data_IF_842082108210
#
_entry.id   IF_842082108210
#
_cell.length_a   1.000
_cell.length_b   1.000
_cell.length_c   1.000
_cell.angle_alpha   90.00
_cell.angle_beta   90.00
_cell.angle_gamma   90.00
#
_symmetry.space_group_name_H-M   'P 1'
#
loop_
_entity.id
_entity.type
_entity.pdbx_description
1 polymer ?
#
# COMPACT_ATOMS: atom_id res chain seq x y z
N UNK A 1 -51.87 1.55 10.38
CA UNK A 1 -52.31 1.64 11.76
C UNK A 1 -51.49 0.43 12.05
N UNK A 2 -51.27 0.27 13.65
CA UNK A 2 -50.49 -0.25 14.37
C UNK A 2 -51.36 -2.24 14.69
N UNK A 3 -50.84 -3.04 14.23
CA UNK A 3 -50.94 -4.21 14.17
C UNK A 3 -50.40 -5.46 15.18
N UNK A 4 -51.08 -6.42 15.66
CA UNK A 4 -51.04 -7.17 16.33
C UNK A 4 -51.53 -9.31 15.77
N UNK A 5 -50.29 -9.46 15.52
CA UNK A 5 -50.94 -11.06 15.43
C UNK A 5 -50.83 -11.80 17.00
N UNK A 6 -51.45 -13.51 17.12
CA UNK A 6 -51.11 -14.45 17.75
C UNK A 6 -51.71 -15.31 17.24
N UNK A 7 -50.91 -16.43 17.47
CA UNK A 7 -51.37 -17.63 16.98
C UNK A 7 -50.99 -18.68 18.50
N UNK A 8 -52.32 -19.12 18.82
CA UNK A 8 -52.13 -19.99 20.32
C UNK A 8 -51.35 -21.38 19.55
N UNK A 9 -51.65 -22.05 18.65
CA UNK A 9 -51.49 -23.73 18.17
C UNK A 9 -49.80 -23.31 17.97
N UNK A 10 -49.00 -22.56 17.26
CA UNK A 10 -47.63 -21.99 17.33
C UNK A 10 -46.81 -21.55 18.15
N UNK A 11 -47.49 -21.03 19.18
CA UNK A 11 -47.00 -20.15 20.38
C UNK A 11 -46.33 -19.15 20.07
N UNK A 12 -46.29 -18.22 18.74
CA UNK A 12 -45.79 -17.19 18.53
C UNK A 12 -46.94 -16.50 17.82
N UNK A 13 -46.19 -15.51 17.82
CA UNK A 13 -47.17 -14.01 17.33
C UNK A 13 -46.01 -12.76 16.79
N UNK A 14 -46.61 -11.68 16.20
CA UNK A 14 -46.27 -10.68 15.65
C UNK A 14 -46.24 -9.06 16.41
N UNK A 15 -45.71 -8.30 16.80
CA UNK A 15 -46.04 -6.76 17.10
C UNK A 15 -45.35 -6.15 16.10
N UNK A 16 -46.66 -5.01 15.51
CA UNK A 16 -45.75 -3.77 14.85
C UNK A 16 -46.21 -2.36 15.16
N UNK A 17 -45.49 -1.55 15.76
CA UNK A 17 -45.97 0.16 16.20
C UNK A 17 -45.71 0.94 14.56
N UNK A 18 -46.68 0.96 13.69
CA UNK A 18 -46.37 1.45 12.73
C UNK A 18 -46.38 3.24 12.54
N UNK A 19 -46.35 3.49 13.99
CA UNK A 19 -46.23 5.07 14.02
C UNK A 19 -44.56 5.15 14.27
N UNK A 20 -43.80 3.98 14.32
CA UNK A 20 -42.12 3.88 14.67
C UNK A 20 -41.81 3.08 14.02
N UNK A 21 -42.72 2.61 12.65
CA UNK A 21 -41.64 1.55 11.66
C UNK A 21 -41.27 0.22 12.29
N UNK A 22 -41.76 0.05 13.34
CA UNK A 22 -40.52 -0.97 14.38
C UNK A 22 -41.64 -2.26 14.49
N UNK A 23 -41.21 -3.63 14.24
CA UNK A 23 -41.91 -4.18 14.79
C UNK A 23 -41.04 -5.90 15.24
N UNK A 24 -41.52 -6.45 16.11
CA UNK A 24 -40.92 -7.86 16.31
C UNK A 24 -41.74 -8.85 16.75
N UNK A 25 -41.04 -10.23 16.63
CA UNK A 25 -41.74 -11.33 16.47
C UNK A 25 -41.63 -11.35 18.49
N UNK A 26 -43.21 -12.17 18.57
CA UNK A 26 -43.37 -12.35 20.27
C UNK A 26 -43.50 -13.90 20.38
N UNK A 27 -42.93 -14.56 21.47
CA UNK A 27 -43.16 -15.66 22.25
C UNK A 27 -43.87 -15.69 23.12
N UNK A 28 -44.74 -14.91 23.71
CA UNK A 28 -45.66 -14.42 24.79
C UNK A 28 -46.92 -14.14 24.65
N UNK A 29 -47.78 -15.22 24.97
CA UNK A 29 -48.66 -14.72 24.56
C UNK A 29 -49.10 -12.87 25.02
N UNK A 30 -50.03 -11.97 24.52
CA UNK A 30 -50.38 -11.06 25.35
C UNK A 30 -51.28 -11.09 26.05
N UNK A 31 -50.67 -9.69 27.04
CA UNK A 31 -51.43 -10.02 28.24
C UNK A 31 -52.70 -8.81 28.32
N UNK A 32 -53.68 -9.36 27.42
CA UNK A 32 -55.16 -8.03 27.37
C UNK A 32 -56.08 -8.57 28.37
N UNK A 33 -56.96 -7.51 28.58
CA UNK A 33 -57.55 -7.77 29.14
C UNK A 33 -59.99 -8.27 28.84
N UNK A 34 -59.31 -9.13 27.64
CA UNK A 34 -60.22 -9.60 27.02
C UNK A 34 -59.71 -11.23 26.49
N UNK A 35 -60.86 -12.30 27.19
CA UNK A 35 -60.31 -13.60 26.67
C UNK A 35 -60.41 -13.75 24.91
N UNK A 36 -59.19 -14.80 24.72
CA UNK A 36 -58.90 -15.33 23.24
C UNK A 36 -57.92 -16.08 23.45
N UNK A 37 -57.63 -17.16 22.56
CA UNK A 37 -56.41 -17.49 22.46
C UNK A 37 -55.71 -17.47 21.22
N UNK A 38 -56.72 -16.90 20.03
CA UNK A 38 -55.63 -16.21 18.80
C UNK A 38 -56.58 -15.09 18.72
N UNK A 39 -55.31 -14.07 18.01
CA UNK A 39 -55.77 -12.76 17.99
C UNK A 39 -55.09 -12.42 16.77
N UNK A 40 -55.54 -11.67 15.90
CA UNK A 40 -55.70 -11.10 14.59
C UNK A 40 -56.11 -9.83 13.79
N UNK A 41 -55.23 -8.77 14.78
CA UNK A 41 -55.73 -6.66 14.20
C UNK A 41 -54.33 -6.77 13.25
N UNK A 42 -54.65 -6.83 11.53
CA UNK A 42 -53.76 -6.17 10.85
C UNK A 42 -54.97 -5.53 10.00
N UNK A 43 -55.34 -4.28 10.56
CA UNK A 43 -55.91 -3.13 9.92
C UNK A 43 -56.24 -2.83 7.99
N UNK A 44 -54.91 -3.20 7.78
CA UNK A 44 -54.04 -2.70 6.51
C UNK A 44 -54.66 -3.30 5.41
N UNK A 45 -54.95 -4.94 6.01
CA UNK A 45 -55.43 -5.79 5.49
C UNK A 45 -56.95 -6.51 5.51
N UNK A 46 -57.58 -5.93 6.82
CA UNK A 46 -58.69 -5.62 7.17
C UNK A 46 -59.12 -7.22 7.82
N UNK A 47 -57.93 -7.82 8.21
CA UNK A 47 -58.10 -7.92 9.93
C UNK A 47 -58.38 -7.71 11.21
N UNK A 48 -59.92 -7.90 11.77
CA UNK A 48 -59.77 -7.48 13.22
C UNK A 48 -60.57 -8.64 13.36
N UNK A 49 -60.71 -9.54 14.25
CA UNK A 49 -61.13 -10.69 14.62
C UNK A 49 -59.56 -11.41 16.31
N UNK A 50 -60.67 -11.72 17.22
CA UNK A 50 -59.83 -13.41 17.96
C UNK A 50 -60.57 -14.09 17.43
N UNK A 51 -59.72 -15.45 18.21
CA UNK A 51 -60.14 -17.07 18.02
C UNK A 51 -60.40 -17.52 19.88
N UNK A 52 -61.68 -17.54 19.91
CA UNK A 52 -61.83 -18.22 21.38
C UNK A 52 -61.85 -19.80 21.46
N UNK A 53 -61.85 -20.45 22.88
CA UNK A 53 -61.56 -21.30 22.94
C UNK A 53 -62.61 -22.21 22.66
N UNK A 54 -62.76 -23.05 21.34
CA UNK A 54 -63.47 -24.18 20.46
C UNK A 54 -63.63 -23.31 18.81
N UNK A 55 -62.55 -22.47 19.00
CA UNK A 55 -62.11 -22.14 17.37
C UNK A 55 -63.10 -21.38 16.96
N UNK A 56 -63.94 -20.98 17.43
CA UNK A 56 -64.90 -19.92 16.87
C UNK A 56 -64.00 -17.98 16.68
N UNK A 57 -64.58 -17.77 15.41
CA UNK A 57 -64.06 -16.66 15.34
C UNK A 57 -65.20 -15.37 15.39
N UNK A 58 -64.12 -14.37 15.72
CA UNK A 58 -65.19 -13.41 16.64
C UNK A 58 -64.63 -11.88 16.18
N UNK A 59 -65.30 -11.11 15.52
CA UNK A 59 -65.14 -9.81 15.31
C UNK A 59 -64.53 -9.03 16.98
N UNK A 60 -63.34 -8.40 16.65
CA UNK A 60 -63.00 -7.01 17.52
C UNK A 60 -63.89 -6.23 17.61
N UNK A 61 -64.40 -5.84 18.92
CA UNK A 61 -65.01 -4.86 19.50
C UNK A 61 -64.33 -3.58 19.23
N UNK A 62 -64.81 -2.01 19.28
CA UNK A 62 -64.05 -1.11 19.61
C UNK A 62 -63.53 -0.86 20.95
N UNK A 63 -63.53 -1.52 22.09
CA UNK A 63 -63.05 -1.19 23.07
C UNK A 63 -61.55 -2.43 23.25
N UNK A 64 -61.71 -3.65 22.18
CA UNK A 64 -60.98 -4.61 22.15
C UNK A 64 -59.89 -3.84 21.44
N UNK A 65 -59.73 -3.75 20.20
CA UNK A 65 -59.32 -2.25 19.37
C UNK A 65 -58.12 -1.40 19.74
N UNK A 66 -59.03 -0.64 20.78
CA UNK A 66 -58.24 0.24 21.96
C UNK A 66 -57.50 -0.08 22.93
N UNK A 67 -58.14 -1.44 23.60
CA UNK A 67 -56.65 -1.99 24.36
C UNK A 67 -55.71 -2.47 23.55
N UNK A 68 -56.11 -3.46 22.69
CA UNK A 68 -55.08 -3.68 21.35
C UNK A 68 -53.78 -2.12 21.46
N UNK A 69 -54.54 -1.46 20.42
CA UNK A 69 -53.35 -0.31 20.38
C UNK A 69 -52.60 0.34 22.11
N UNK A 70 -53.51 0.52 23.06
CA UNK A 70 -52.79 0.79 24.06
C UNK A 70 -51.33 -0.47 24.29
N UNK A 71 -51.86 -1.72 24.16
CA UNK A 71 -51.14 -2.55 24.55
C UNK A 71 -49.59 -2.27 23.96
N UNK A 72 -49.56 -2.21 21.94
CA UNK A 72 -48.68 -2.01 21.22
C UNK A 72 -48.22 -0.85 21.71
N UNK A 73 -48.74 0.72 22.08
CA UNK A 73 -47.41 1.75 22.22
C UNK A 73 -46.97 1.71 23.61
N UNK A 74 -47.61 0.87 24.34
CA UNK A 74 -46.79 0.60 25.77
C UNK A 74 -46.00 -0.68 25.51
N UNK A 75 -45.70 -1.48 24.57
CA UNK A 75 -44.76 -2.69 24.36
C UNK A 75 -43.43 -2.24 23.79
N UNK A 76 -42.41 -2.80 24.92
CA UNK A 76 -40.94 -2.64 25.05
C UNK A 76 -40.54 -3.58 23.82
N UNK A 77 -40.15 -3.27 22.52
CA UNK A 77 -39.76 -3.71 21.54
C UNK A 77 -38.20 -3.46 21.83
N UNK A 78 -37.91 -4.64 21.30
CA UNK A 78 -36.13 -4.87 21.68
C UNK A 78 -35.32 -4.04 20.50
N UNK A 79 -34.42 -3.40 21.06
CA UNK A 79 -33.62 -2.57 20.54
C UNK A 79 -33.28 -3.35 19.48
N UNK A 80 -33.22 -2.79 17.66
CA UNK A 80 -32.76 -3.55 16.61
C UNK A 80 -31.51 -3.15 16.69
N UNK A 81 -30.16 -3.74 16.53
CA UNK A 81 -28.83 -3.01 16.37
C UNK A 81 -28.84 -2.80 15.08
N UNK A 82 -28.10 -1.79 15.41
CA UNK A 82 -28.22 -0.88 13.53
C UNK A 82 -26.54 -1.06 13.46
N UNK A 83 -26.17 -0.66 12.33
CA UNK A 83 -24.56 -0.26 11.74
C UNK A 83 -24.38 0.76 12.18
N UNK A 84 -23.11 1.09 12.90
CA UNK A 84 -22.51 2.32 13.46
C UNK A 84 -21.51 2.87 12.46
N UNK A 85 -21.25 4.21 12.29
CA UNK A 85 -20.13 5.13 11.76
C UNK A 85 -19.76 6.03 12.63
N UNK A 86 -18.35 6.45 12.85
CA UNK A 86 -18.53 7.89 13.26
C UNK A 86 -18.34 9.27 12.40
N UNK A 87 -18.11 10.07 13.01
CA UNK A 87 -18.40 11.18 12.19
C UNK A 87 -17.56 11.47 10.81
N UNK A 88 -16.13 10.69 10.74
CA UNK A 88 -15.46 10.50 9.49
C UNK A 88 -16.15 8.93 8.47
N UNK A 89 -17.21 8.40 9.19
CA UNK A 89 -17.57 7.62 8.22
C UNK A 89 -16.87 6.02 8.20
N UNK A 90 -15.84 5.82 9.57
CA UNK A 90 -15.47 4.91 9.68
C UNK A 90 -16.54 3.71 10.26
N UNK A 91 -16.40 2.34 9.78
CA UNK A 91 -17.28 1.87 10.82
C UNK A 91 -17.02 1.16 11.75
N UNK A 92 -17.80 1.34 12.81
CA UNK A 92 -17.65 1.00 14.34
C UNK A 92 -18.16 -0.53 14.91
N UNK A 93 -18.95 -0.84 13.76
CA UNK A 93 -19.50 -2.46 14.03
C UNK A 93 -21.37 -2.27 14.05
N UNK A 94 -21.67 -3.54 14.71
CA UNK A 94 -23.12 -3.39 15.10
C UNK A 94 -23.58 -3.19 16.27
N UNK A 95 -24.05 -2.54 16.32
CA UNK A 95 -24.60 -1.83 18.04
C UNK A 95 -26.16 -1.84 18.25
N UNK A 96 -26.75 -1.41 19.50
CA UNK A 96 -27.83 -1.52 19.81
C UNK A 96 -28.16 -0.28 19.75
N UNK A 97 -28.83 0.46 19.56
CA UNK A 97 -29.18 2.05 19.17
C UNK A 97 -29.60 2.70 20.62
N UNK A 98 -30.01 1.86 21.60
CA UNK A 98 -29.34 2.60 22.84
C UNK A 98 -27.78 2.67 23.79
N UNK A 99 -27.08 2.03 23.16
CA UNK A 99 -25.52 1.93 23.22
C UNK A 99 -24.66 2.76 22.43
N UNK A 100 -25.87 3.66 21.17
CA UNK A 100 -24.80 4.30 20.27
C UNK A 100 -23.88 5.54 21.40
N UNK A 101 -22.73 5.71 20.92
CA UNK A 101 -21.89 6.66 21.57
C UNK A 101 -22.22 8.62 20.81
N UNK A 102 -21.66 9.31 21.87
CA UNK A 102 -22.26 10.18 20.76
C UNK A 102 -21.09 11.21 19.95
N UNK A 103 -21.50 11.46 18.76
CA UNK A 103 -20.94 11.52 17.58
C UNK A 103 -21.19 10.31 16.51
N UNK A 104 -22.02 9.29 17.03
CA UNK A 104 -22.18 8.11 16.04
C UNK A 104 -23.17 8.04 15.36
N UNK A 105 -23.33 8.03 13.66
CA UNK A 105 -24.24 7.57 13.08
C UNK A 105 -25.01 6.20 12.57
N UNK A 106 -25.88 5.87 12.71
CA UNK A 106 -26.64 4.80 12.08
C UNK A 106 -26.63 4.66 11.01
N UNK A 107 -26.27 3.58 10.34
CA UNK A 107 -26.46 3.29 8.82
C UNK A 107 -26.92 1.77 8.70
N UNK A 108 -27.80 1.56 7.75
CA UNK A 108 -29.13 0.56 7.80
C UNK A 108 -28.48 -0.47 6.48
N UNK A 109 -26.96 -0.47 6.09
CA UNK A 109 -26.20 -1.47 5.49
C UNK A 109 -25.09 -1.74 5.57
N UNK A 110 -24.55 -3.01 5.98
CA UNK A 110 -23.24 -3.18 6.38
C UNK A 110 -22.33 -3.14 5.24
N UNK A 111 -20.98 -2.87 5.31
CA UNK A 111 -20.09 -2.42 4.87
C UNK A 111 -19.35 -3.63 4.10
N UNK A 112 -19.40 -3.52 2.54
CA UNK A 112 -19.04 -5.16 1.61
C UNK A 112 -17.71 -4.99 2.09
N UNK A 113 -16.55 -4.42 2.75
CA UNK A 113 -15.69 -4.80 3.33
C UNK A 113 -14.91 -4.09 4.49
N UNK A 114 -13.95 -4.50 5.08
CA UNK A 114 -13.22 -3.81 5.92
C UNK A 114 -12.44 -2.55 5.62
N UNK A 115 -12.13 -2.62 4.10
CA UNK A 115 -11.49 -1.14 3.31
C UNK A 115 -12.68 -0.09 3.22
N UNK A 116 -14.01 -0.04 3.68
CA UNK A 116 -14.93 0.85 2.86
C UNK A 116 -15.15 2.04 3.87
N UNK A 117 -15.65 3.14 3.59
CA UNK A 117 -15.80 4.19 4.65
C UNK A 117 -17.54 4.45 4.23
N UNK A 118 -18.33 5.59 4.85
CA UNK A 118 -19.26 5.61 4.78
C UNK A 118 -19.43 7.35 4.68
N UNK A 119 -19.84 7.56 2.99
CA UNK A 119 -19.66 8.65 2.67
C UNK A 119 -20.70 9.31 1.83
N UNK A 120 -21.40 10.12 1.83
CA UNK A 120 -22.50 10.80 0.59
C UNK A 120 -23.87 9.91 0.77
N UNK A 121 -24.20 8.79 1.92
CA UNK A 121 -25.09 8.08 1.94
C UNK A 121 -24.56 6.63 1.33
N UNK A 122 -23.52 6.38 1.24
CA UNK A 122 -23.28 5.17 0.49
C UNK A 122 -21.63 4.21 0.96
N UNK A 123 -21.70 3.01 1.09
CA UNK A 123 -20.42 2.75 0.99
C UNK A 123 -18.90 3.00 0.45
N UNK A 124 -18.29 3.55 0.47
CA UNK A 124 -17.05 3.88 -0.68
C UNK A 124 -16.42 3.49 -0.22
N UNK A 125 -14.90 2.62 -1.48
CA UNK A 125 -14.14 1.78 -1.11
C UNK A 125 -12.41 2.93 -1.30
N UNK A 126 -11.90 2.33 0.45
CA UNK A 126 -10.92 3.64 0.29
C UNK A 126 -9.45 2.55 -0.38
N UNK A 127 -9.09 4.37 -1.49
CA UNK A 127 -7.58 3.23 -2.05
C UNK A 127 -6.60 3.73 -1.18
N UNK A 128 -6.58 5.20 -0.56
CA UNK A 128 -5.36 5.36 0.16
C UNK A 128 -5.66 5.31 1.87
N UNK A 129 -5.20 4.97 3.24
CA UNK A 129 -5.38 5.46 3.99
C UNK A 129 -3.82 6.12 4.48
N UNK A 130 -4.20 7.39 5.39
CA UNK A 130 -3.01 8.13 6.05
C UNK A 130 -2.90 8.08 7.37
N UNK A 131 -1.68 7.40 7.82
CA UNK A 131 -1.48 7.66 9.26
C UNK A 131 -1.26 8.78 10.09
N UNK A 132 -1.15 8.65 11.60
CA UNK A 132 -0.69 10.32 12.12
C UNK A 132 0.47 10.82 11.67
N UNK A 133 1.59 9.86 11.35
CA UNK A 133 2.85 10.35 11.11
C UNK A 133 2.70 10.90 9.48
N UNK A 134 1.86 10.84 9.07
CA UNK A 134 1.67 11.22 7.31
C UNK A 134 2.35 9.75 6.65
N UNK A 135 2.34 8.75 7.02
CA UNK A 135 2.84 7.65 6.22
C UNK A 135 1.66 7.17 5.76
N UNK A 136 1.52 6.10 4.47
CA UNK A 136 0.14 5.95 3.71
C UNK A 136 0.32 4.94 3.70
N UNK A 137 -0.85 3.69 3.18
CA UNK A 137 -1.32 2.68 2.66
C UNK A 137 -1.91 2.69 1.48
N UNK A 138 -1.97 1.74 0.65
CA UNK A 138 -3.08 1.47 -0.24
C UNK A 138 -3.62 0.46 -0.04
N UNK A 139 -5.18 0.61 -0.35
CA UNK A 139 -6.21 -0.20 -0.52
C UNK A 139 -5.87 -1.47 1.10
N UNK A 140 -6.05 -0.18 2.35
CA UNK A 140 -6.26 -0.57 3.54
C UNK A 140 -6.94 -1.63 4.17
N UNK A 141 -6.45 -2.72 5.47
CA UNK A 141 -7.60 -3.19 5.80
C UNK A 141 -7.46 -2.81 7.47
N UNK A 142 -8.55 -3.80 8.12
CA UNK A 142 -9.61 -2.51 9.17
C UNK A 142 -8.57 -3.21 10.89
N UNK A 143 -7.30 -3.41 10.59
CA UNK A 143 -6.11 -3.55 11.92
C UNK A 143 -5.97 -2.08 11.96
N UNK A 144 -5.81 -1.34 11.06
CA UNK A 144 -4.69 0.05 11.61
C UNK A 144 -6.12 0.69 12.15
N UNK A 145 -5.43 2.03 12.30
CA UNK A 145 -6.42 3.27 13.04
C UNK A 145 -5.38 4.47 12.16
N UNK A 146 -6.28 5.29 11.28
CA UNK A 146 -5.71 6.28 10.06
C UNK A 146 -6.25 7.42 10.54
N UNK A 147 -5.81 8.51 10.35
CA UNK A 147 -5.95 10.07 10.29
C UNK A 147 -6.73 9.81 9.35
N UNK A 148 -6.75 9.96 8.02
CA UNK A 148 -7.48 10.14 6.59
C UNK A 148 -7.51 9.15 6.19
N UNK A 149 -8.74 8.99 5.28
CA UNK A 149 -9.11 7.91 4.23
C UNK A 149 -9.79 8.48 2.58
N UNK A 150 -8.97 8.53 1.68
CA UNK A 150 -9.60 8.72 0.32
C UNK A 150 -9.57 7.70 -0.55
N UNK A 151 -10.48 8.18 -0.94
CA UNK A 151 -11.31 7.29 -2.23
C UNK A 151 -10.35 6.82 -3.67
N UNK A 152 -10.93 6.47 -4.91
CA UNK A 152 -10.49 6.55 -6.37
C UNK A 152 -10.74 7.75 -6.49
N UNK A 153 -11.33 8.77 -6.47
CA UNK A 153 -11.59 10.20 -7.19
C UNK A 153 -10.65 10.81 -5.96
N UNK A 154 -10.30 10.79 -5.16
CA UNK A 154 -9.25 12.24 -4.27
C UNK A 154 -8.10 11.43 -4.55
N UNK A 155 -7.60 10.48 -5.07
CA UNK A 155 -6.36 10.27 -4.70
C UNK A 155 -6.07 9.81 -6.21
N UNK A 156 -5.86 10.10 -7.23
CA UNK A 156 -5.50 9.76 -8.51
C UNK A 156 -4.28 11.25 -9.11
N UNK A 157 -3.21 11.08 -9.62
CA UNK A 157 -3.14 9.37 -9.35
C UNK A 157 -2.44 9.06 -7.70
N UNK A 158 -1.88 7.54 -7.76
CA UNK A 158 -1.90 7.33 -6.34
C UNK A 158 -0.08 7.98 -5.99
N UNK A 159 0.04 8.23 -4.93
CA UNK A 159 1.62 8.85 -4.43
C UNK A 159 2.29 8.19 -4.76
N UNK A 160 3.67 8.42 -5.58
CA UNK A 160 4.58 7.82 -5.64
C UNK A 160 5.43 7.24 -4.00
N UNK A 161 6.07 6.00 -4.07
CA UNK A 161 6.68 5.53 -2.93
C UNK A 161 7.67 6.15 -2.34
N UNK A 162 7.72 6.86 -0.93
CA UNK A 162 8.64 7.63 0.13
C UNK A 162 7.44 9.20 0.19
N UNK A 163 6.48 9.16 -0.93
CA UNK A 163 6.13 10.05 -0.26
C UNK A 163 4.63 10.63 0.87
N UNK A 164 4.95 11.32 1.68
CA UNK A 164 3.59 11.83 3.53
C UNK A 164 2.78 12.66 3.11
N UNK A 165 2.16 12.47 3.76
CA UNK A 165 0.94 13.39 3.65
C UNK A 165 1.50 14.56 4.31
N UNK A 166 1.30 15.87 4.21
CA UNK A 166 1.21 16.60 5.32
C UNK A 166 -0.09 17.35 5.97
N UNK A 167 -0.59 17.00 6.77
CA UNK A 167 -1.35 17.37 7.50
C UNK A 167 -1.73 18.96 7.11
N UNK A 168 -0.90 20.00 6.82
CA UNK A 168 -0.98 21.58 7.46
C UNK A 168 -1.61 21.96 5.57
N UNK A 169 -0.47 21.13 4.66
CA UNK A 169 -0.57 21.50 3.40
C UNK A 169 -1.74 20.84 2.73
N UNK A 170 -2.27 19.96 3.51
CA UNK A 170 -3.13 19.29 3.10
C UNK A 170 -2.86 18.35 1.38
N UNK A 171 -1.59 17.68 1.37
CA UNK A 171 -1.29 17.66 0.08
C UNK A 171 0.05 16.21 0.49
N UNK A 172 0.19 15.48 -0.53
CA UNK A 172 1.40 14.37 -0.48
C UNK A 172 2.78 15.09 -0.79
N UNK A 173 3.69 15.22 -0.17
CA UNK A 173 5.33 15.60 -0.62
C UNK A 173 6.04 14.71 -0.85
N UNK A 174 7.36 14.80 -1.13
CA UNK A 174 8.68 13.81 -1.24
C UNK A 174 8.98 13.97 0.05
N UNK A 175 9.11 12.73 1.12
CA UNK A 175 9.54 12.98 2.23
C UNK A 175 11.09 12.53 2.02
N UNK A 176 11.66 12.00 0.73
CA UNK A 176 13.46 11.48 0.88
C UNK A 176 14.19 12.56 1.30
N UNK A 177 15.17 12.46 2.08
CA UNK A 177 16.29 12.99 2.30
C UNK A 177 16.90 13.66 1.11
N UNK A 178 17.45 14.92 0.80
CA UNK A 178 18.16 15.10 -0.34
C UNK A 178 19.22 14.93 -0.13
N UNK A 179 20.22 14.70 0.76
CA UNK A 179 21.70 14.72 0.59
C UNK A 179 21.74 13.22 1.00
N UNK A 180 21.16 12.30 1.83
CA UNK A 180 20.97 11.16 1.58
C UNK A 180 20.71 10.44 0.06
N UNK A 181 19.38 10.94 -0.36
CA UNK A 181 19.40 10.26 -2.18
C UNK A 181 20.37 10.43 -2.73
N UNK A 182 21.61 11.94 -2.48
CA UNK A 182 22.45 12.78 -3.24
C UNK A 182 23.68 11.34 -2.84
N UNK A 183 23.93 11.21 -1.98
CA UNK A 183 25.10 10.10 -1.51
C UNK A 183 24.47 8.36 -2.14
N UNK A 184 23.44 7.85 -1.96
CA UNK A 184 23.01 6.63 -2.66
C UNK A 184 22.91 7.10 -4.15
N UNK A 185 22.77 8.07 -5.05
CA UNK A 185 22.85 7.85 -6.52
C UNK A 185 24.07 8.29 -6.93
N UNK A 186 25.12 9.09 -5.83
CA UNK A 186 26.46 8.91 -6.03
C UNK A 186 26.86 7.54 -6.35
N UNK A 187 26.81 6.35 -5.35
CA UNK A 187 27.06 5.35 -4.99
C UNK A 187 26.91 4.26 -6.26
N UNK A 188 25.48 4.73 -6.40
CA UNK A 188 25.26 3.73 -7.51
C UNK A 188 25.70 4.14 -8.93
N UNK A 189 26.15 5.11 -9.15
CA UNK A 189 26.89 5.65 -9.99
C UNK A 189 28.24 4.88 -10.30
N UNK A 190 28.94 4.88 -9.10
CA UNK A 190 30.38 4.68 -8.91
C UNK A 190 30.74 3.19 -9.01
N UNK A 191 29.50 2.33 -8.58
CA UNK A 191 29.75 1.10 -8.73
C UNK A 191 29.10 0.47 -10.06
N UNK A 192 28.12 1.38 -10.68
CA UNK A 192 27.71 1.21 -12.36
C UNK A 192 29.04 1.33 -13.01
N UNK A 193 29.82 2.01 -12.76
CA UNK A 193 31.06 2.78 -13.87
C UNK A 193 32.09 1.91 -13.72
N UNK A 194 32.45 1.52 -11.98
CA UNK A 194 33.21 0.50 -12.54
C UNK A 194 32.95 -1.01 -13.18
N UNK A 195 31.62 -1.53 -12.91
CA UNK A 195 31.51 -2.41 -13.65
C UNK A 195 31.51 -2.15 -15.65
N UNK A 196 31.07 -1.05 -15.68
CA UNK A 196 31.28 -0.61 -17.09
C UNK A 196 32.72 -0.29 -17.64
N UNK A 197 33.83 0.04 -16.61
CA UNK A 197 35.09 -0.08 -17.03
C UNK A 197 35.76 -1.38 -17.76
N UNK A 198 35.09 -2.65 -16.70
CA UNK A 198 35.76 -3.97 -17.42
C UNK A 198 34.92 -4.59 -18.31
N UNK A 199 33.41 -3.61 -18.35
CA UNK A 199 33.20 -3.95 -20.11
C UNK A 199 33.71 -3.26 -21.10
N UNK A 200 33.99 -2.27 -21.13
CA UNK A 200 34.51 -1.65 -22.16
C UNK A 200 35.91 -1.86 -22.41
N UNK A 201 36.63 -2.43 -21.45
CA UNK A 201 37.88 -3.27 -21.69
C UNK A 201 38.02 -4.48 -22.45
N UNK A 202 36.61 -5.28 -22.06
CA UNK A 202 36.28 -6.80 -22.76
C UNK A 202 37.37 -8.16 -22.23
N UNK A 203 38.00 -7.31 -20.98
CA UNK A 203 38.28 -7.93 -20.17
C UNK A 203 38.42 -8.09 -18.61
N UNK A 204 38.07 -9.45 -17.85
CA UNK A 204 38.41 -9.07 -16.20
C UNK A 204 39.37 -9.22 -15.82
N UNK A 205 40.34 -8.34 -15.59
CA UNK A 205 41.71 -8.49 -15.07
C UNK A 205 41.56 -8.59 -13.90
N UNK A 206 42.26 -9.43 -12.54
CA UNK A 206 42.44 -9.32 -11.70
C UNK A 206 43.11 -8.34 -11.00
N UNK A 207 42.87 -7.54 -9.68
CA UNK A 207 43.49 -6.25 -9.42
C UNK A 207 44.60 -6.45 -9.02
N UNK A 208 45.44 -8.05 -8.24
CA UNK A 208 46.78 -7.53 -8.35
C UNK A 208 47.50 -7.91 -9.92
N UNK A 209 47.07 -7.74 -10.83
CA UNK A 209 47.28 -8.07 -12.35
C UNK A 209 47.58 -6.49 -12.44
N UNK A 210 46.56 -5.94 -12.73
CA UNK A 210 46.64 -4.62 -12.21
C UNK A 210 47.59 -3.23 -12.09
N UNK A 211 47.91 -3.94 -10.69
CA UNK A 211 48.69 -3.44 -9.78
C UNK A 211 50.41 -3.68 -10.18
N UNK A 212 50.59 -5.01 -11.18
CA UNK A 212 51.52 -4.52 -12.09
C UNK A 212 51.88 -3.95 -13.31
N UNK A 213 50.73 -3.42 -13.52
CA UNK A 213 50.64 -2.69 -14.69
C UNK A 213 51.80 -1.23 -14.87
N UNK A 214 51.45 -0.51 -13.63
CA UNK A 214 52.34 0.25 -13.46
C UNK A 214 53.99 0.17 -13.55
N UNK A 215 54.14 -1.09 -12.89
CA UNK A 215 56.17 -1.63 -13.32
C UNK A 215 56.28 -1.56 -14.32
N UNK A 216 55.42 -2.59 -15.48
CA UNK A 216 55.24 -2.66 -16.40
C UNK A 216 55.54 -1.45 -17.50
N UNK A 217 54.80 -0.44 -17.35
CA UNK A 217 55.15 0.62 -18.14
C UNK A 217 56.33 1.61 -17.79
N UNK A 218 56.44 1.62 -16.26
CA UNK A 218 57.73 2.52 -16.10
C UNK A 218 58.76 1.66 -16.43
N UNK A 219 59.25 0.55 -16.83
CA UNK A 219 60.31 -0.25 -17.31
C UNK A 219 60.26 -0.34 -18.36
N UNK A 220 59.15 -0.11 -19.35
CA UNK A 220 58.69 0.11 -20.80
C UNK A 220 59.23 1.46 -21.38
N UNK A 221 59.46 2.34 -20.43
CA UNK A 221 59.36 3.67 -20.87
C UNK A 221 60.71 3.63 -20.58
N UNK A 222 61.45 3.52 -19.56
CA UNK A 222 63.17 3.53 -19.44
C UNK A 222 63.75 2.49 -20.26
N UNK A 223 63.33 1.03 -20.92
CA UNK A 223 63.89 0.86 -21.94
C UNK A 223 63.91 1.57 -22.94
N UNK A 224 62.30 2.24 -23.83
CA UNK A 224 62.26 3.00 -24.68
C UNK A 224 63.78 4.46 -24.77
N UNK A 225 63.68 4.48 -23.87
CA UNK A 225 64.64 5.59 -23.47
C UNK A 225 66.26 5.53 -23.33
N UNK A 226 66.20 4.36 -23.11
CA UNK A 226 67.93 3.64 -22.99
C UNK A 226 67.50 1.70 -23.09
N UNK A 227 68.18 1.32 -23.68
CA UNK A 227 68.02 -0.14 -24.48
C UNK A 227 69.27 -1.23 -23.05
N UNK A 228 69.58 -0.02 -22.54
CA UNK A 228 70.49 -0.37 -21.20
C UNK A 228 70.10 -0.14 -20.22
N UNK A 229 69.05 0.43 -19.92
CA UNK A 229 67.98 0.18 -18.85
C UNK A 229 67.80 -1.07 -17.92
N UNK A 230 67.92 -0.73 -16.34
CA UNK A 230 67.45 -2.03 -15.86
C UNK A 230 66.18 -2.07 -15.75
N UNK A 231 65.69 -3.28 -16.45
CA UNK A 231 64.23 -4.20 -16.38
C UNK A 231 63.65 -5.22 -15.72
N UNK A 232 63.90 -5.58 -14.79
CA UNK A 232 63.87 -6.86 -13.75
C UNK A 232 62.24 -7.54 -13.75
N UNK A 233 61.32 -6.70 -14.02
CA UNK A 233 60.10 -6.78 -13.79
C UNK A 233 59.90 -7.40 -15.30
N UNK A 234 60.13 -6.96 -16.63
CA UNK A 234 60.34 -7.24 -17.94
C UNK A 234 60.76 -8.39 -18.26
N UNK A 235 62.09 -8.27 -17.38
CA UNK A 235 62.72 -9.49 -17.52
C UNK A 235 62.43 -10.79 -17.21
N UNK A 236 62.05 -10.57 -15.96
CA UNK A 236 61.61 -11.90 -15.33
C UNK A 236 60.36 -12.41 -15.99
N UNK A 237 59.46 -11.50 -16.47
CA UNK A 237 58.21 -11.23 -17.20
C UNK A 237 58.51 -12.69 -18.49
N UNK A 238 59.28 -12.21 -19.28
CA UNK A 238 59.89 -12.53 -20.81
C UNK A 238 60.43 -14.00 -19.89
N UNK A 239 61.52 -14.33 -19.16
CA UNK A 239 61.79 -15.58 -18.73
C UNK A 239 60.92 -16.76 -18.31
N UNK A 240 60.22 -16.18 -18.06
CA UNK A 240 58.60 -17.25 -17.01
C UNK A 240 57.35 -17.43 -17.58
N UNK A 241 57.16 -16.06 -18.27
CA UNK A 241 55.53 -16.31 -18.88
C UNK A 241 55.71 -17.51 -20.65
N UNK A 242 55.25 -18.59 -19.95
CA UNK A 242 55.19 -19.42 -21.36
C UNK A 242 54.08 -19.37 -22.68
N UNK A 243 52.79 -18.00 -22.15
CA UNK A 243 52.55 -17.86 -22.95
C UNK A 243 52.25 -16.71 -23.76
N UNK A 244 53.81 -16.00 -23.64
CA UNK A 244 54.15 -14.53 -24.61
C UNK A 244 54.40 -15.15 -25.73
N UNK A 245 53.23 -14.67 -26.39
CA UNK A 245 53.76 -14.22 -27.98
C UNK A 245 54.21 -13.13 -28.45
N UNK A 246 55.24 -13.05 -27.69
CA UNK A 246 56.35 -11.78 -28.41
C UNK A 246 57.69 -12.40 -28.70
N UNK A 247 58.49 -11.74 -29.58
CA UNK A 247 59.92 -12.71 -30.44
C UNK A 247 61.01 -12.38 -29.36
N UNK A 248 60.98 -11.01 -28.81
CA UNK A 248 62.00 -10.47 -27.79
C UNK A 248 61.60 -9.17 -27.40
N UNK A 249 62.44 -8.76 -26.12
CA UNK A 249 61.88 -7.91 -24.96
C UNK A 249 61.35 -6.32 -25.76
N UNK A 250 62.43 -5.82 -27.12
CA UNK A 250 61.62 -5.15 -27.61
C UNK A 250 59.65 -4.90 -28.29
N UNK A 251 59.44 -6.09 -28.58
CA UNK A 251 58.03 -6.63 -29.04
C UNK A 251 57.20 -6.51 -27.83
N UNK A 252 57.67 -7.01 -26.45
CA UNK A 252 57.14 -6.71 -24.81
C UNK A 252 57.02 -5.47 -24.48
N UNK A 253 58.04 -4.34 -25.02
CA UNK A 253 57.89 -3.41 -24.82
C UNK A 253 56.96 -2.44 -25.53
N UNK A 254 56.96 -2.55 -27.03
CA UNK A 254 56.10 -2.17 -27.57
C UNK A 254 54.16 -2.84 -27.31
N UNK A 255 53.96 -3.46 -26.89
CA UNK A 255 52.88 -4.29 -26.72
C UNK A 255 52.50 -3.52 -25.38
N UNK A 256 53.08 -3.87 -24.17
CA UNK A 256 53.11 -3.00 -23.11
C UNK A 256 52.84 -1.60 -22.89
N UNK A 257 53.35 -0.63 -24.06
CA UNK A 257 53.19 0.76 -23.97
C UNK A 257 51.74 0.74 -24.79
N UNK A 258 51.79 -0.08 -25.94
CA UNK A 258 50.37 0.16 -26.64
C UNK A 258 49.07 -0.41 -25.90
N UNK A 259 49.10 -1.48 -25.42
CA UNK A 259 47.80 -1.65 -24.29
C UNK A 259 47.91 -0.63 -23.15
N UNK A 260 48.91 -0.10 -22.05
CA UNK A 260 49.06 1.15 -21.61
C UNK A 260 48.17 2.74 -22.03
N UNK A 261 48.59 2.68 -23.47
CA UNK A 261 47.85 3.73 -24.18
C UNK A 261 46.42 3.60 -24.06
N UNK A 262 46.13 2.29 -25.26
CA UNK A 262 45.06 2.19 -25.32
C UNK A 262 44.03 1.93 -24.00
N UNK A 263 44.26 1.45 -22.41
CA UNK A 263 43.53 1.60 -21.27
C UNK A 263 43.59 2.47 -21.05
N UNK A 264 44.35 3.67 -20.94
CA UNK A 264 44.24 4.87 -20.20
C UNK A 264 43.00 5.67 -21.23
N UNK A 265 42.79 5.25 -22.30
CA UNK A 265 41.86 6.25 -23.11
C UNK A 265 40.41 5.90 -22.45
N UNK A 266 40.45 4.20 -22.78
CA UNK A 266 39.22 3.88 -22.07
C UNK A 266 38.58 4.44 -20.68
N UNK A 267 39.26 4.10 -19.93
CA UNK A 267 39.63 4.45 -18.77
C UNK A 267 39.14 6.15 -18.39
N UNK A 268 40.14 7.03 -18.97
CA UNK A 268 39.60 8.45 -19.26
C UNK A 268 38.59 8.67 -19.70
N UNK A 269 37.82 8.29 -20.63
CA UNK A 269 36.54 8.23 -21.04
C UNK A 269 35.55 7.66 -20.51
N UNK A 270 35.62 6.84 -19.33
CA UNK A 270 34.78 6.22 -18.48
C UNK A 270 34.90 7.43 -17.41
N UNK A 271 35.47 7.41 -16.70
CA UNK A 271 36.07 8.39 -15.86
C UNK A 271 35.62 9.90 -16.15
N UNK A 272 35.31 10.06 -16.97
CA UNK A 272 35.00 11.66 -17.46
C UNK A 272 33.54 11.86 -17.64
N UNK A 273 33.03 10.57 -17.81
CA UNK A 273 31.42 10.41 -18.10
C UNK A 273 30.85 10.22 -16.64
N UNK A 274 31.65 9.08 -15.46
CA UNK A 274 31.09 9.11 -14.68
C UNK A 274 31.50 10.70 -13.69
N UNK A 275 32.23 11.62 -13.93
CA UNK A 275 32.19 12.35 -13.51
C UNK A 275 31.20 13.67 -13.94
N UNK A 276 31.13 13.51 -15.24
CA UNK A 276 30.17 14.46 -15.93
C UNK A 276 28.75 13.75 -14.94
N UNK A 277 28.53 12.64 -14.15
CA UNK A 277 27.05 12.24 -13.52
C UNK A 277 26.89 12.42 -12.37
N UNK A 278 28.37 12.49 -11.51
CA UNK A 278 28.47 13.25 -10.10
C UNK A 278 28.46 14.48 -10.06
N UNK A 279 28.95 15.16 -11.10
CA UNK A 279 28.68 16.31 -11.37
C UNK A 279 27.57 17.08 -11.32
N UNK A 280 26.58 16.50 -12.21
CA UNK A 280 24.75 16.72 -12.37
C UNK A 280 24.34 16.39 -10.97
N UNK A 281 24.88 15.43 -10.33
CA UNK A 281 24.33 14.76 -9.10
C UNK A 281 24.90 15.62 -7.61
N UNK A 282 25.87 16.55 -7.40
CA UNK A 282 26.45 17.10 -7.06
C UNK A 282 25.73 18.71 -7.03
N UNK A 283 25.54 18.98 -8.20
CA UNK A 283 24.68 20.27 -8.60
C UNK A 283 23.10 20.29 -8.42
N UNK A 284 22.80 18.90 -8.01
CA UNK A 284 21.05 19.14 -7.55
C UNK A 284 21.01 19.57 -6.91
N UNK A 285 19.42 20.40 -7.09
CA UNK A 285 19.10 21.18 -5.76
C UNK A 285 17.29 20.67 -5.32
N UNK A 286 17.28 19.48 -6.15
CA UNK A 286 15.84 18.98 -5.45
C UNK A 286 16.18 17.36 -5.68
N UNK A 287 15.01 16.71 -5.00
CA UNK A 287 14.55 15.31 -5.16
C UNK A 287 14.22 14.95 -6.77
N UNK A 288 13.92 15.91 -7.16
CA UNK A 288 12.95 15.80 -9.05
C UNK A 288 14.36 15.67 -9.93
N UNK A 289 15.14 16.93 -9.43
CA UNK A 289 16.11 16.83 -10.40
C UNK A 289 17.51 15.53 -10.58
N UNK A 290 17.24 15.19 -9.35
CA UNK A 290 17.86 13.78 -8.82
C UNK A 290 17.38 12.68 -9.37
N UNK A 291 15.89 12.38 -9.58
CA UNK A 291 15.31 11.83 -10.14
C UNK A 291 15.41 11.64 -11.71
N UNK A 292 16.03 12.73 -12.54
CA UNK A 292 16.16 12.56 -13.88
C UNK A 292 17.42 12.77 -14.03
N UNK A 293 18.49 12.34 -13.05
CA UNK A 293 19.87 11.49 -13.58
C UNK A 293 19.72 10.93 -13.85
N UNK A 294 19.76 10.10 -15.10
CA UNK A 294 19.73 8.39 -15.43
C UNK A 294 20.60 7.83 -15.32
N UNK A 295 21.28 6.80 -14.54
CA UNK A 295 22.28 6.32 -14.33
C UNK A 295 22.07 4.56 -15.53
N UNK A 296 23.47 5.00 -16.25
CA UNK A 296 23.59 3.76 -17.57
C UNK A 296 23.40 2.60 -16.88
N UNK A 297 22.23 1.39 -17.46
CA UNK A 297 22.20 -0.07 -17.43
C UNK A 297 23.60 -0.38 -17.84
N UNK A 298 24.57 -1.51 -17.29
CA UNK A 298 25.60 -2.07 -17.09
C UNK A 298 25.09 -3.43 -16.61
N UNK A 299 24.93 -4.75 -17.82
CA UNK A 299 24.54 -5.94 -17.14
C UNK A 299 25.78 -6.12 -16.49
N UNK A 300 25.06 -7.04 -15.68
CA UNK A 300 25.48 -7.70 -14.25
C UNK A 300 26.97 -8.64 -14.68
N UNK A 301 28.27 -9.25 -14.18
CA UNK A 301 29.16 -9.48 -15.17
C UNK A 301 28.93 -11.15 -15.49
N UNK A 302 29.23 -11.13 -16.69
CA UNK A 302 29.68 -12.95 -16.89
C UNK A 302 29.26 -14.10 -16.32
N UNK A 303 28.32 -14.62 -17.05
CA UNK A 303 28.17 -16.01 -16.74
C UNK A 303 28.86 -16.61 -17.30
N UNK A 304 29.55 -17.65 -16.83
CA UNK A 304 30.39 -18.95 -17.98
C UNK A 304 29.56 -19.32 -18.41
N UNK A 305 29.92 -19.52 -19.87
CA UNK A 305 29.42 -20.85 -20.45
C UNK A 305 29.99 -22.17 -20.40
#
# INVERSE_FOLDING_TARGET
MNTIVWNNELSEGFVVDNAKGIGCDIKTKPSLDFPFDGLYYEPEIGNAFKVVKGGAFIPLTSEEINAINLFISGYAFPDEPVHVVDLDGVYRGLVDTAKMEEGDKAVHTAPPSEGHIWRDGAWQKVEIAVREDGTWEDHPTATDIYAIYFTKGECSPLPSEGFKWNFKAEAFYDARDLEKTRYEKSTDIRNVYEAKNWQTWGKFIPQYEMETWRMQESEALAFEADAKASTPFLDALIANRADLNVSDKAALVEEVLSNATSFKKILAKTMAEEFNLLTKVKNATSLAELDLIEIPTVTPRWQPA
#
